data_IF_784186630786
#
_entry.id   IF_784186630786
#
_cell.length_a   1.000
_cell.length_b   1.000
_cell.length_c   1.000
_cell.angle_alpha   90.00
_cell.angle_beta   90.00
_cell.angle_gamma   90.00
#
_symmetry.space_group_name_H-M   'P 1'
#
loop_
_entity.id
_entity.type
_entity.pdbx_description
1 polymer ?
#
# COMPACT_ATOMS: atom_id res chain seq x y z
N UNK A 1 61.25 57.75 -29.78
CA UNK A 1 59.76 57.65 -30.07
C UNK A 1 58.92 56.37 -29.41
N UNK A 2 59.80 54.76 -29.42
CA UNK A 2 59.55 53.64 -29.12
C UNK A 2 58.93 53.65 -27.49
N UNK A 3 59.37 54.38 -26.80
CA UNK A 3 59.16 54.25 -24.75
C UNK A 3 57.86 54.79 -24.44
N UNK A 4 57.39 56.10 -25.30
CA UNK A 4 56.08 57.22 -25.14
C UNK A 4 55.32 56.39 -25.66
N UNK A 5 54.77 54.83 -26.63
CA UNK A 5 53.95 54.73 -27.20
C UNK A 5 53.87 52.92 -26.07
N UNK A 6 54.98 52.53 -25.36
CA UNK A 6 54.92 51.56 -24.42
C UNK A 6 54.02 51.95 -23.01
N UNK A 7 54.27 53.47 -22.99
CA UNK A 7 53.76 53.90 -21.74
C UNK A 7 52.16 54.23 -21.62
N UNK A 8 51.52 54.84 -22.76
CA UNK A 8 50.29 54.42 -23.15
C UNK A 8 49.29 53.24 -23.28
N UNK A 9 50.06 52.39 -23.38
CA UNK A 9 49.13 50.82 -23.35
C UNK A 9 49.08 50.76 -21.82
N UNK A 10 50.27 50.62 -21.14
CA UNK A 10 50.22 50.18 -19.49
C UNK A 10 49.10 51.35 -18.56
N UNK A 11 48.85 52.40 -19.23
CA UNK A 11 47.96 53.24 -18.79
C UNK A 11 46.64 52.87 -19.00
N UNK A 12 46.19 52.25 -19.64
CA UNK A 12 44.66 52.22 -20.56
C UNK A 12 44.13 50.46 -19.73
N UNK A 13 45.12 50.05 -19.77
CA UNK A 13 45.19 48.26 -19.42
C UNK A 13 44.09 48.07 -18.01
N UNK A 14 44.01 49.36 -16.84
CA UNK A 14 43.15 48.78 -15.68
C UNK A 14 41.41 49.35 -16.21
N UNK A 15 41.26 49.95 -17.38
CA UNK A 15 39.74 50.37 -17.51
C UNK A 15 39.15 49.72 -18.29
N UNK A 16 40.07 48.61 -19.28
CA UNK A 16 39.21 47.59 -19.67
C UNK A 16 38.73 46.09 -18.78
N UNK A 17 39.03 46.34 -17.49
CA UNK A 17 38.88 45.01 -16.56
C UNK A 17 37.83 44.89 -16.36
N UNK A 18 36.94 46.44 -15.90
CA UNK A 18 35.38 46.64 -15.18
C UNK A 18 34.53 46.58 -16.72
N UNK A 19 34.21 46.47 -17.28
CA UNK A 19 33.22 46.07 -17.91
C UNK A 19 32.27 44.78 -18.35
N UNK A 20 32.78 44.06 -17.59
CA UNK A 20 31.91 42.52 -18.62
C UNK A 20 31.36 41.61 -17.26
N UNK A 21 31.76 42.20 -16.01
CA UNK A 21 31.72 41.31 -15.29
C UNK A 21 30.42 40.96 -13.85
N UNK A 22 29.47 41.96 -14.67
CA UNK A 22 28.08 41.69 -13.69
C UNK A 22 26.90 41.01 -14.30
N UNK A 23 26.63 40.79 -15.37
CA UNK A 23 25.40 39.76 -16.05
C UNK A 23 25.98 38.56 -16.02
N UNK A 24 27.40 37.78 -16.20
CA UNK A 24 27.12 36.50 -16.34
C UNK A 24 27.40 36.30 -15.16
N UNK A 25 27.56 36.59 -14.07
CA UNK A 25 27.71 35.96 -12.63
C UNK A 25 26.39 35.86 -11.73
N UNK A 26 25.66 36.85 -12.38
CA UNK A 26 24.12 37.09 -11.96
C UNK A 26 23.54 35.77 -13.00
N UNK A 27 23.57 35.56 -14.13
CA UNK A 27 23.20 34.64 -14.86
C UNK A 27 23.43 32.98 -14.11
N UNK A 28 24.71 33.25 -13.63
CA UNK A 28 25.04 31.85 -13.27
C UNK A 28 24.41 31.32 -11.36
N UNK A 29 24.28 32.42 -11.18
CA UNK A 29 23.51 32.45 -9.66
C UNK A 29 22.14 32.13 -10.23
N UNK A 30 21.25 32.74 -11.12
CA UNK A 30 20.22 32.41 -11.73
C UNK A 30 19.52 31.22 -11.37
N UNK A 31 20.87 30.72 -12.52
CA UNK A 31 20.93 28.66 -13.20
C UNK A 31 21.02 27.74 -11.84
N UNK A 32 22.03 27.84 -10.87
CA UNK A 32 22.28 27.02 -9.95
C UNK A 32 20.72 27.97 -8.78
N UNK A 33 20.04 28.47 -8.87
CA UNK A 33 18.78 28.37 -7.84
C UNK A 33 17.60 27.49 -8.41
N UNK A 34 17.43 27.89 -10.42
CA UNK A 34 16.39 26.83 -10.78
C UNK A 34 16.73 25.83 -11.08
N UNK A 35 18.36 25.43 -11.23
CA UNK A 35 18.37 23.68 -11.37
C UNK A 35 18.00 23.09 -10.06
N UNK A 36 18.73 24.01 -8.86
CA UNK A 36 18.20 23.20 -7.32
C UNK A 36 16.76 23.34 -6.63
N UNK A 37 16.05 24.37 -7.67
CA UNK A 37 14.33 24.07 -7.59
C UNK A 37 14.24 22.32 -8.36
N UNK A 38 14.26 22.72 -9.35
CA UNK A 38 13.69 21.73 -10.53
C UNK A 38 14.13 20.15 -9.89
N UNK A 39 15.60 19.96 -9.31
CA UNK A 39 15.83 18.78 -8.96
C UNK A 39 15.56 18.34 -7.28
N UNK A 40 15.03 19.17 -6.60
CA UNK A 40 13.81 19.29 -5.24
C UNK A 40 12.40 18.36 -6.04
N UNK A 41 12.25 19.42 -6.94
CA UNK A 41 10.19 18.69 -7.52
C UNK A 41 10.88 17.00 -8.35
N UNK A 42 11.73 17.29 -8.57
CA UNK A 42 11.69 15.63 -9.03
C UNK A 42 11.85 14.89 -8.35
N UNK A 43 12.69 15.04 -7.57
CA UNK A 43 12.68 13.94 -6.07
C UNK A 43 11.47 13.40 -5.04
N UNK A 44 10.94 14.78 -5.27
CA UNK A 44 9.46 15.11 -4.41
C UNK A 44 8.48 13.64 -5.44
N UNK A 45 8.57 13.94 -6.72
CA UNK A 45 7.77 13.65 -7.48
C UNK A 45 8.11 11.45 -7.89
N UNK A 46 9.80 11.55 -7.57
CA UNK A 46 9.96 10.25 -8.04
C UNK A 46 9.29 9.35 -6.12
N UNK A 47 9.75 10.23 -5.25
CA UNK A 47 9.65 9.15 -3.75
C UNK A 47 8.12 9.38 -3.68
N UNK A 48 7.19 10.15 -4.37
CA UNK A 48 5.61 9.90 -4.82
C UNK A 48 5.31 8.69 -5.33
N UNK A 49 5.65 8.68 -6.65
CA UNK A 49 5.52 7.46 -7.35
C UNK A 49 6.24 6.16 -6.55
N UNK A 50 7.35 5.80 -5.88
CA UNK A 50 7.19 5.12 -5.08
C UNK A 50 6.66 4.62 -3.76
N UNK A 51 6.04 5.58 -3.33
CA UNK A 51 5.06 5.53 -2.30
C UNK A 51 3.42 4.68 -2.79
N UNK A 52 2.95 5.18 -3.82
CA UNK A 52 1.73 4.94 -4.88
C UNK A 52 2.11 3.28 -5.28
N UNK A 53 3.40 3.34 -5.81
CA UNK A 53 3.93 1.48 -6.17
C UNK A 53 3.92 0.66 -4.92
N UNK A 54 4.12 1.45 -3.89
CA UNK A 54 4.19 0.07 -2.85
C UNK A 54 3.03 0.32 -2.38
N UNK A 55 1.97 1.33 -1.53
CA UNK A 55 0.45 0.76 -1.66
C UNK A 55 -0.28 -0.15 -2.22
N UNK A 56 -0.10 0.14 -3.77
CA UNK A 56 -0.54 -0.92 -4.78
C UNK A 56 -0.03 -2.13 -4.82
N UNK A 57 0.86 -2.62 -4.61
CA UNK A 57 1.95 -3.87 -3.99
C UNK A 57 0.99 -4.53 -2.60
N UNK A 58 0.98 -3.13 -1.89
CA UNK A 58 0.40 -3.84 -0.40
C UNK A 58 -1.11 -4.43 -0.44
N UNK A 59 -1.90 -3.33 -1.10
CA UNK A 59 -3.43 -3.74 -1.07
C UNK A 59 -3.08 -5.47 -1.97
N UNK A 60 -2.67 -5.62 -2.89
CA UNK A 60 -2.80 -6.88 -4.27
C UNK A 60 -2.05 -7.47 -3.30
N UNK A 61 -0.97 -7.38 -2.16
CA UNK A 61 -0.16 -8.50 -1.49
C UNK A 61 -1.76 -9.05 -0.26
N UNK A 62 -2.33 -8.19 0.33
CA UNK A 62 -3.58 -8.34 1.06
C UNK A 62 -4.65 -8.95 0.72
N UNK A 63 -4.74 -8.46 -0.52
CA UNK A 63 -5.95 -9.15 -1.18
C UNK A 63 -6.05 -10.93 -1.62
N UNK A 64 -4.19 -11.27 -1.74
CA UNK A 64 -4.01 -12.49 -2.21
C UNK A 64 -3.66 -13.63 -0.86
N UNK A 65 -3.70 -13.19 0.04
CA UNK A 65 -3.52 -12.97 1.57
C UNK A 65 -5.21 -13.48 1.48
N UNK A 66 -5.77 -12.61 1.83
CA UNK A 66 -7.42 -12.52 2.18
C UNK A 66 -7.74 -13.75 1.23
N UNK A 67 -7.62 -13.75 0.12
CA UNK A 67 -8.35 -14.67 -0.58
C UNK A 67 -7.87 -16.24 -0.12
N UNK A 68 -6.30 -16.67 0.31
CA UNK A 68 -6.06 -17.82 0.75
C UNK A 68 -6.47 -17.80 1.87
N UNK A 69 -6.87 -16.86 2.80
CA UNK A 69 -7.84 -17.12 4.13
C UNK A 69 -9.25 -17.63 3.75
N UNK A 70 -10.05 -17.03 3.14
CA UNK A 70 -11.27 -17.30 2.44
C UNK A 70 -11.40 -18.53 1.85
N UNK A 71 -10.13 -19.26 1.31
CA UNK A 71 -10.76 -20.21 0.70
C UNK A 71 -10.31 -21.49 1.90
N UNK A 72 -9.69 -21.48 2.88
CA UNK A 72 -9.26 -21.88 3.99
C UNK A 72 -10.68 -22.00 5.11
N UNK A 73 -11.05 -21.11 4.68
CA UNK A 73 -12.56 -20.86 5.61
C UNK A 73 -13.58 -21.75 4.98
N UNK A 74 -13.48 -21.27 3.56
CA UNK A 74 -14.80 -22.50 2.99
C UNK A 74 -14.34 -24.00 2.91
N UNK A 75 -12.81 -24.53 2.77
CA UNK A 75 -12.73 -25.49 2.84
C UNK A 75 -13.07 -26.46 4.22
N UNK A 76 -13.00 -25.31 5.60
CA UNK A 76 -13.32 -25.81 6.71
C UNK A 76 -14.45 -25.92 7.43
N UNK A 77 -15.05 -24.78 6.57
CA UNK A 77 -16.87 -24.95 6.72
C UNK A 77 -17.45 -26.03 5.89
N UNK A 78 -17.49 -26.55 5.26
CA UNK A 78 -17.42 -27.94 4.08
C UNK A 78 -17.16 -29.00 5.37
N UNK A 79 -15.71 -29.09 5.80
CA UNK A 79 -15.67 -30.18 6.87
C UNK A 79 -16.42 -30.44 7.73
N UNK A 80 -16.45 -28.78 8.49
CA UNK A 80 -17.27 -28.60 9.82
C UNK A 80 -18.92 -29.40 9.73
N UNK A 81 -19.55 -29.05 8.60
CA UNK A 81 -20.63 -29.84 8.05
C UNK A 81 -21.30 -31.01 7.96
N UNK A 82 -20.03 -31.34 7.31
CA UNK A 82 -19.60 -33.41 6.78
C UNK A 82 -19.88 -33.82 8.45
N UNK A 83 -18.94 -33.42 9.29
CA UNK A 83 -18.64 -33.97 10.60
C UNK A 83 -20.11 -33.66 11.37
N UNK A 84 -20.70 -32.36 11.48
CA UNK A 84 -22.02 -32.11 11.83
C UNK A 84 -23.07 -33.09 11.73
N UNK A 85 -23.22 -33.37 10.22
CA UNK A 85 -23.83 -34.26 9.44
C UNK A 85 -24.08 -35.58 10.16
N UNK A 86 -22.49 -36.33 10.34
CA UNK A 86 -21.92 -37.32 10.66
C UNK A 86 -22.68 -37.55 12.24
N UNK A 87 -22.32 -36.85 12.75
CA UNK A 87 -22.73 -36.60 14.60
C UNK A 87 -24.33 -36.80 14.66
N UNK A 88 -25.07 -35.90 14.06
CA UNK A 88 -26.62 -36.00 13.68
C UNK A 88 -26.81 -37.55 13.40
N UNK A 89 -26.32 -38.13 12.36
CA UNK A 89 -26.40 -39.40 12.13
C UNK A 89 -26.07 -40.59 13.05
N UNK A 90 -25.00 -40.02 13.85
CA UNK A 90 -24.36 -41.45 14.86
C UNK A 90 -25.32 -41.12 16.04
N UNK A 91 -26.06 -39.71 16.45
CA UNK A 91 -26.69 -39.39 17.81
C UNK A 91 -28.34 -40.32 17.29
N UNK A 92 -28.80 -39.74 16.01
CA UNK A 92 -29.86 -40.52 15.62
C UNK A 92 -29.83 -42.01 16.19
N UNK A 93 -28.60 -42.97 15.48
CA UNK A 93 -28.45 -44.46 15.63
C UNK A 93 -28.43 -44.88 17.08
N UNK A 94 -27.60 -43.89 17.75
CA UNK A 94 -27.52 -43.91 19.61
C UNK A 94 -29.17 -44.17 19.91
N UNK A 95 -29.81 -43.20 19.79
CA UNK A 95 -31.04 -42.93 20.33
C UNK A 95 -31.96 -44.48 19.74
N UNK A 96 -32.40 -44.79 18.62
CA UNK A 96 -32.59 -45.96 18.09
C UNK A 96 -32.22 -46.97 18.82
N UNK A 97 -30.50 -47.12 18.99
CA UNK A 97 -30.56 -48.74 19.85
C UNK A 97 -30.53 -48.56 21.25
N UNK A 98 -30.56 -47.08 22.05
CA UNK A 98 -31.46 -46.57 23.26
C UNK A 98 -32.57 -47.25 23.46
N UNK A 99 -33.40 -47.24 22.57
CA UNK A 99 -34.89 -47.21 22.78
C UNK A 99 -35.30 -48.81 22.41
N UNK A 100 -34.48 -49.84 21.63
CA UNK A 100 -34.73 -51.25 21.52
C UNK A 100 -33.92 -52.55 22.84
N UNK A 101 -34.73 -51.45 24.18
CA UNK A 101 -33.70 -51.71 24.87
C UNK A 101 -34.12 -53.00 25.72
N UNK A 102 -34.30 -54.39 24.55
CA UNK A 102 -33.88 -55.42 25.49
C UNK A 102 -32.71 -56.33 25.26
N UNK A 103 -32.37 -56.04 24.27
CA UNK A 103 -30.84 -56.92 23.57
C UNK A 103 -29.71 -55.90 23.39
N UNK A 104 -29.93 -54.17 23.20
CA UNK A 104 -28.72 -53.26 22.88
C UNK A 104 -27.58 -53.71 23.86
N UNK A 105 -25.89 -53.82 23.12
CA UNK A 105 -25.13 -54.50 23.68
C UNK A 105 -24.54 -53.49 24.49
N UNK A 106 -24.32 -53.21 25.30
CA UNK A 106 -23.72 -51.90 26.28
C UNK A 106 -22.21 -51.63 26.00
N UNK A 107 -21.68 -52.29 25.30
CA UNK A 107 -20.69 -52.16 24.94
C UNK A 107 -20.62 -51.39 23.67
N UNK A 108 -21.68 -51.53 22.64
CA UNK A 108 -21.81 -51.35 21.35
C UNK A 108 -22.19 -49.38 21.44
N UNK A 109 -22.99 -49.11 22.77
CA UNK A 109 -23.75 -47.81 23.09
C UNK A 109 -22.47 -47.12 23.77
N UNK A 110 -21.29 -47.78 24.64
CA UNK A 110 -20.00 -46.80 24.92
C UNK A 110 -19.28 -46.66 24.08
N UNK A 111 -19.13 -47.69 22.90
CA UNK A 111 -18.71 -47.22 21.99
C UNK A 111 -19.11 -45.91 20.75
N UNK A 112 -20.40 -45.70 20.52
CA UNK A 112 -20.97 -44.65 19.98
C UNK A 112 -20.94 -43.59 20.84
N UNK A 113 -21.17 -43.88 22.16
CA UNK A 113 -20.84 -42.27 22.69
C UNK A 113 -19.36 -41.83 22.62
N UNK A 114 -18.58 -42.73 23.06
CA UNK A 114 -17.50 -42.16 23.27
C UNK A 114 -16.64 -41.85 21.80
N UNK A 115 -17.04 -42.33 20.58
CA UNK A 115 -16.99 -41.15 19.07
C UNK A 115 -17.62 -40.05 19.15
N UNK A 116 -18.90 -40.19 19.41
CA UNK A 116 -19.56 -38.96 19.67
C UNK A 116 -19.14 -37.53 20.68
N UNK A 117 -18.60 -37.79 21.87
CA UNK A 117 -17.16 -37.04 22.42
C UNK A 117 -16.09 -36.50 21.80
N UNK A 118 -15.52 -37.05 20.88
CA UNK A 118 -14.38 -37.21 20.00
C UNK A 118 -14.92 -35.88 18.85
N UNK A 119 -15.58 -36.75 17.83
CA UNK A 119 -16.27 -35.78 17.15
C UNK A 119 -16.75 -34.66 17.27
N UNK A 120 -17.20 -34.34 18.74
CA UNK A 120 -17.59 -32.92 19.23
C UNK A 120 -16.17 -32.19 19.57
N UNK A 121 -15.15 -32.72 20.35
CA UNK A 121 -13.65 -31.77 20.40
C UNK A 121 -13.60 -31.23 18.86
N UNK A 122 -13.53 -32.85 18.22
CA UNK A 122 -13.10 -31.76 16.59
C UNK A 122 -14.03 -31.08 16.03
N UNK A 123 -15.08 -30.48 16.42
CA UNK A 123 -15.63 -29.75 15.75
C UNK A 123 -15.74 -28.51 16.06
N UNK A 124 -15.24 -28.37 17.73
CA UNK A 124 -15.12 -27.14 18.60
C UNK A 124 -13.59 -26.75 17.96
N UNK A 125 -12.32 -27.84 17.70
CA UNK A 125 -11.42 -27.71 17.24
C UNK A 125 -11.35 -26.58 15.89
N UNK A 126 -12.49 -27.05 15.36
CA UNK A 126 -12.72 -26.64 13.65
C UNK A 126 -13.51 -25.49 14.00
N UNK A 127 -14.81 -24.92 14.60
CA UNK A 127 -14.57 -23.83 15.00
C UNK A 127 -13.78 -22.63 15.91
N UNK A 128 -12.59 -23.11 16.58
CA UNK A 128 -11.79 -22.21 17.01
C UNK A 128 -10.97 -21.89 15.65
N UNK A 129 -10.70 -22.51 14.58
CA UNK A 129 -9.79 -22.63 13.73
C UNK A 129 -10.39 -21.50 12.81
N UNK A 130 -12.22 -21.90 12.43
CA UNK A 130 -12.68 -20.67 11.59
C UNK A 130 -12.88 -19.39 12.36
N UNK A 131 -12.98 -19.04 13.61
CA UNK A 131 -12.95 -18.12 14.48
C UNK A 131 -11.57 -17.20 14.30
N UNK A 132 -10.61 -18.17 14.03
CA UNK A 132 -9.51 -17.35 13.97
C UNK A 132 -8.87 -16.75 12.65
N UNK A 133 -8.98 -17.77 11.06
CA UNK A 133 -9.20 -17.55 9.92
C UNK A 133 -10.09 -16.14 9.63
N UNK A 134 -11.70 -16.09 10.05
CA UNK A 134 -12.53 -15.01 9.95
C UNK A 134 -11.32 -13.63 10.69
N UNK A 135 -11.15 -13.62 11.88
CA UNK A 135 -10.62 -12.58 12.39
C UNK A 135 -9.35 -12.29 11.48
N UNK A 136 -8.62 -13.23 10.69
CA UNK A 136 -7.09 -13.13 9.98
C UNK A 136 -7.99 -12.18 8.47
N UNK A 137 -9.32 -12.37 8.00
CA UNK A 137 -9.64 -12.10 7.08
C UNK A 137 -10.26 -10.51 6.98
N UNK A 138 -10.70 -10.25 8.23
CA UNK A 138 -11.01 -8.97 8.87
C UNK A 138 -10.12 -7.67 8.92
N UNK A 139 -8.65 -8.45 9.90
CA UNK A 139 -7.93 -7.58 9.67
C UNK A 139 -6.91 -7.58 8.11
N UNK A 140 -6.94 -8.62 7.17
CA UNK A 140 -6.55 -8.17 6.22
C UNK A 140 -7.84 -6.97 5.23
N UNK A 141 -8.85 -7.05 5.42
CA UNK A 141 -9.81 -6.05 5.14
C UNK A 141 -9.61 -4.78 5.47
N UNK A 142 -9.35 -4.54 6.78
CA UNK A 142 -8.97 -3.27 7.19
C UNK A 142 -6.92 -2.26 6.91
N UNK A 143 -6.71 -3.56 6.43
CA UNK A 143 -5.40 -3.44 5.63
C UNK A 143 -5.26 -2.54 4.34
N UNK A 144 -6.30 -3.93 3.33
CA UNK A 144 -6.80 -2.98 2.43
C UNK A 144 -6.99 -1.64 2.33
N UNK A 145 -8.53 -1.14 3.41
CA UNK A 145 -9.26 -0.28 2.90
C UNK A 145 -8.34 1.03 3.42
N UNK A 146 -7.34 0.59 4.85
CA UNK A 146 -6.17 2.36 5.03
C UNK A 146 -5.47 2.32 3.63
N UNK A 147 -4.47 1.02 2.94
CA UNK A 147 -3.65 1.49 2.53
C UNK A 147 -4.62 2.07 0.90
N UNK A 148 -5.61 1.70 0.90
CA UNK A 148 -6.73 2.80 0.04
C UNK A 148 -7.17 4.03 0.40
N UNK A 149 -7.27 4.27 0.95
CA UNK A 149 -7.30 6.00 1.91
C UNK A 149 -6.19 6.37 1.82
N UNK A 150 -5.49 5.74 1.51
CA UNK A 150 -3.71 6.50 1.84
C UNK A 150 -3.46 6.81 0.30
N UNK A 151 -3.63 6.00 -0.50
CA UNK A 151 -3.70 5.72 -1.88
C UNK A 151 -4.21 7.39 -2.46
N UNK A 152 -5.70 7.46 -1.85
CA UNK A 152 -6.40 8.30 -2.49
C UNK A 152 -5.99 9.59 -2.23
N UNK A 153 -5.98 9.82 -0.62
CA UNK A 153 -5.45 11.42 -0.01
C UNK A 153 -4.11 11.30 -0.82
N UNK A 154 -3.07 10.43 -1.35
CA UNK A 154 -1.96 10.64 -2.04
C UNK A 154 -2.15 11.13 -3.74
N UNK A 155 -3.28 10.54 -4.10
CA UNK A 155 -3.58 11.00 -5.53
C UNK A 155 -4.52 12.03 -5.61
N UNK A 156 -4.86 12.59 -4.34
CA UNK A 156 -5.76 13.81 -4.30
C UNK A 156 -4.25 14.98 -4.10
N UNK A 157 -3.22 15.05 -3.43
CA UNK A 157 -2.28 15.97 -3.08
C UNK A 157 -1.69 15.86 -4.83
N UNK A 158 -1.37 14.81 -5.21
CA UNK A 158 -0.79 15.14 -6.56
C UNK A 158 -1.53 15.77 -7.76
N UNK A 159 -2.81 15.77 -7.93
CA UNK A 159 -3.67 16.36 -8.46
C UNK A 159 -3.66 18.00 -8.21
N UNK A 160 -3.85 18.51 -6.60
CA UNK A 160 -3.39 19.25 -6.61
C UNK A 160 -2.76 20.11 -6.73
N UNK A 161 -1.43 19.57 -6.57
CA UNK A 161 0.05 19.80 -7.02
C UNK A 161 0.03 20.25 -8.84
N UNK A 162 -0.20 19.30 -9.13
CA UNK A 162 -0.35 19.53 -11.01
C UNK A 162 -0.95 20.87 -11.16
N UNK A 163 -2.14 21.05 -10.94
CA UNK A 163 -3.14 21.70 -10.90
C UNK A 163 -2.62 23.29 -10.58
N UNK A 164 -1.90 23.60 -9.28
CA UNK A 164 -1.26 24.39 -8.85
C UNK A 164 -0.14 24.71 -9.54
N UNK A 165 0.55 23.86 -10.19
CA UNK A 165 1.69 24.09 -11.61
C UNK A 165 1.47 24.62 -12.46
N UNK A 166 0.17 23.60 -13.18
CA UNK A 166 -0.36 24.56 -14.37
C UNK A 166 -1.18 25.64 -14.27
N UNK A 167 -1.55 26.59 -13.35
CA UNK A 167 -2.10 27.72 -12.38
C UNK A 167 -0.96 28.63 -12.83
N UNK A 168 0.39 28.14 -11.94
CA UNK A 168 1.49 29.17 -11.70
C UNK A 168 1.93 29.30 -13.26
N UNK A 169 2.33 28.33 -13.83
CA UNK A 169 3.01 28.42 -14.97
C UNK A 169 2.18 29.41 -16.39
N UNK A 170 0.46 29.51 -16.26
CA UNK A 170 -0.02 30.23 -16.86
C UNK A 170 -0.06 31.72 -16.47
N UNK A 171 -0.07 31.70 -15.29
CA UNK A 171 0.54 33.19 -14.70
C UNK A 171 1.49 33.77 -15.80
N UNK A 172 2.67 33.27 -15.20
CA UNK A 172 4.14 33.67 -15.20
C UNK A 172 3.79 34.02 -17.05
N UNK A 173 3.42 33.65 -17.96
CA UNK A 173 3.28 33.32 -19.48
C UNK A 173 2.21 34.97 -19.55
N UNK A 174 1.48 35.24 -18.70
CA UNK A 174 0.40 36.06 -18.75
C UNK A 174 1.31 37.42 -18.63
N UNK A 175 1.99 37.46 -17.56
CA UNK A 175 2.83 38.44 -16.86
C UNK A 175 4.05 38.59 -18.16
N UNK A 176 4.86 37.71 -18.93
CA UNK A 176 5.90 37.92 -20.17
C UNK A 176 4.67 38.73 -20.89
N UNK A 177 3.66 38.15 -21.77
CA UNK A 177 2.96 38.87 -22.41
C UNK A 177 2.75 40.27 -22.24
N UNK A 178 2.58 40.92 -21.47
CA UNK A 178 1.72 42.20 -20.70
C UNK A 178 2.83 43.35 -20.57
N UNK A 179 4.48 42.45 -20.76
CA UNK A 179 5.53 43.94 -20.52
C UNK A 179 6.35 43.89 -21.80
N UNK A 180 5.79 43.67 -23.06
CA UNK A 180 6.42 44.13 -24.37
C UNK A 180 5.41 44.58 -24.86
#
# INVERSE_FOLDING_TARGET
>A
MKTRLLLLIIIMLPLLSRAQFSSAQRQVQMSNTMFAQQNRMTMLFQQQQRIMASLTYNVQTAEIKMAKEEKKLLKTTKKRQKLQELMETKQAELSTLKNASDAADQSELNNLNSHLEKDKRKLDKMNAKQAETTKRIESYKEEINKNNIEREALAKKVEEEKKAKAAKKAASKKEKTVSN
#
